data_IF_396792780402
#
_entry.id   IF_396792780402
#
_cell.length_a   1.000
_cell.length_b   1.000
_cell.length_c   1.000
_cell.angle_alpha   90.00
_cell.angle_beta   90.00
_cell.angle_gamma   90.00
#
_symmetry.space_group_name_H-M   'P 1'
#
loop_
_entity.id
_entity.type
_entity.pdbx_description
1 polymer ?
#
# COMPACT_ATOMS: atom_id res chain seq x y z
N UNK A 1 -12.03 -7.70 2.54
CA UNK A 1 -12.28 -6.45 2.02
C UNK A 1 -12.75 -6.49 0.53
N UNK A 2 -13.76 -5.30 0.01
CA UNK A 2 -14.22 -5.25 -1.04
C UNK A 2 -13.17 -5.80 -2.29
N UNK A 3 -12.02 -4.84 -2.51
CA UNK A 3 -11.07 -5.77 -3.27
C UNK A 3 -10.38 -6.91 -3.65
N UNK A 4 -10.26 -7.68 -2.55
CA UNK A 4 -10.07 -8.66 -2.18
C UNK A 4 -10.66 -9.88 -2.06
N UNK A 5 -12.09 -9.43 -2.49
CA UNK A 5 -13.33 -10.68 -2.56
C UNK A 5 -13.19 -10.89 -3.58
N UNK A 6 -12.15 -9.90 -4.89
CA UNK A 6 -12.89 -9.86 -5.98
C UNK A 6 -14.01 -10.01 -6.79
N UNK A 7 -14.79 -8.79 -6.13
CA UNK A 7 -16.60 -8.97 -6.90
C UNK A 7 -16.67 -8.04 -7.77
N UNK A 8 -17.46 -8.71 -8.61
CA UNK A 8 -17.53 -8.12 -10.17
C UNK A 8 -18.14 -6.72 -10.36
N UNK A 9 -16.96 -5.96 -9.77
CA UNK A 9 -17.11 -4.14 -9.99
C UNK A 9 -16.03 -3.96 -10.58
N UNK A 10 -16.60 -2.98 -11.84
CA UNK A 10 -15.24 -2.50 -12.32
C UNK A 10 -14.83 -1.41 -11.86
N UNK A 11 -15.42 -0.50 -11.51
CA UNK A 11 -15.20 0.53 -10.20
C UNK A 11 -15.50 0.99 -8.98
N UNK A 12 -15.55 1.58 -8.45
CA UNK A 12 -15.49 2.00 -6.74
C UNK A 12 -15.45 3.70 -6.36
N UNK A 13 -16.35 4.36 -6.48
CA UNK A 13 -16.08 5.88 -5.69
C UNK A 13 -16.20 5.90 -4.76
N UNK A 14 -15.43 6.71 -3.94
CA UNK A 14 -15.60 6.74 -2.62
C UNK A 14 -15.24 8.26 -2.37
N UNK A 15 -16.26 8.50 -1.21
CA UNK A 15 -16.04 9.71 -0.42
C UNK A 15 -15.60 10.12 0.83
N UNK A 16 -14.55 10.24 1.39
CA UNK A 16 -13.73 9.97 2.06
C UNK A 16 -12.83 11.60 2.83
N UNK A 17 -12.31 11.79 4.05
CA UNK A 17 -11.47 12.79 4.46
C UNK A 17 -10.05 12.60 3.50
N UNK A 18 -9.66 13.71 2.98
CA UNK A 18 -8.64 14.58 2.50
C UNK A 18 -7.22 13.32 2.38
N UNK A 19 -7.04 13.14 3.93
CA UNK A 19 -5.80 12.70 4.43
C UNK A 19 -5.79 11.02 3.98
N UNK A 20 -7.20 10.41 3.86
CA UNK A 20 -7.49 8.97 3.51
C UNK A 20 -7.45 9.28 2.41
N UNK A 21 -8.08 10.38 1.64
CA UNK A 21 -8.15 10.09 0.03
C UNK A 21 -6.76 10.01 -0.42
N UNK A 22 -5.22 10.91 0.07
CA UNK A 22 -4.62 10.83 -0.17
C UNK A 22 -3.45 9.52 -0.14
N UNK A 23 -3.57 8.71 0.69
CA UNK A 23 -3.41 7.30 1.45
C UNK A 23 -3.47 6.30 0.03
N UNK A 24 -5.38 6.71 -0.22
CA UNK A 24 -5.30 5.70 -1.71
C UNK A 24 -4.90 5.98 -2.61
N UNK A 25 -4.95 7.15 -3.01
CA UNK A 25 -4.39 7.48 -4.46
C UNK A 25 -2.78 7.64 -4.35
N UNK A 26 -2.38 7.82 -3.59
CA UNK A 26 -0.66 7.29 -3.04
C UNK A 26 0.12 6.34 -4.26
N UNK A 27 0.95 6.62 -4.93
CA UNK A 27 1.52 5.86 -5.94
C UNK A 27 2.34 5.23 -5.19
N UNK A 28 2.82 3.73 -4.97
CA UNK A 28 3.45 2.73 -3.85
C UNK A 28 4.78 3.22 -4.66
N UNK A 29 6.29 3.20 -3.64
CA UNK A 29 7.58 3.89 -3.95
C UNK A 29 7.57 5.40 -4.07
N UNK A 30 6.69 6.04 -3.57
CA UNK A 30 6.55 7.73 -3.25
C UNK A 30 6.59 7.56 -1.80
N UNK A 31 7.06 9.11 -1.15
CA UNK A 31 7.15 9.17 0.06
C UNK A 31 5.50 9.01 0.64
N UNK A 32 4.37 9.00 -0.30
CA UNK A 32 3.21 9.40 0.53
C UNK A 32 2.32 8.09 0.46
N UNK A 33 3.43 6.97 0.30
CA UNK A 33 3.14 4.97 0.15
C UNK A 33 2.72 4.43 1.55
N UNK A 34 1.34 3.88 2.12
CA UNK A 34 1.54 3.02 2.80
C UNK A 34 1.18 1.52 2.36
N UNK A 35 0.60 1.05 3.69
CA UNK A 35 0.41 -0.45 3.30
C UNK A 35 -1.18 -0.35 2.53
N UNK A 36 -1.94 0.38 2.91
CA UNK A 36 -3.21 0.69 1.89
C UNK A 36 -3.09 1.16 0.91
N UNK A 37 -1.99 2.12 0.38
CA UNK A 37 -1.57 2.47 -1.16
C UNK A 37 -1.36 1.22 -1.68
N UNK A 38 -0.63 0.54 -1.22
CA UNK A 38 -0.14 -0.32 -2.21
C UNK A 38 -1.12 -1.36 -2.01
N UNK A 39 -1.88 -1.89 -1.03
CA UNK A 39 -2.84 -2.97 -1.55
C UNK A 39 -4.44 -2.59 -2.70
N UNK A 40 -4.71 -1.22 -2.19
CA UNK A 40 -5.41 -0.64 -3.38
C UNK A 40 -4.36 -0.32 -4.76
N UNK A 41 -3.50 -0.24 -4.67
CA UNK A 41 -2.66 -0.45 -6.35
C UNK A 41 -2.98 -1.41 -6.83
N UNK A 42 -2.57 -2.99 -5.98
CA UNK A 42 -2.95 -4.08 -5.94
C UNK A 42 -3.94 -4.70 -6.79
N UNK A 43 -5.01 -4.12 -6.40
CA UNK A 43 -5.94 -4.21 -7.54
C UNK A 43 -6.81 -3.82 -8.11
N UNK A 44 -6.25 -2.59 -7.91
CA UNK A 44 -7.00 -1.26 -8.67
C UNK A 44 -5.85 -0.26 -9.00
N UNK A 45 -6.46 1.12 -9.65
CA UNK A 45 -6.10 2.24 -10.21
C UNK A 45 -6.88 3.21 -8.96
N UNK A 46 -6.25 4.49 -8.76
CA UNK A 46 -7.18 4.92 -8.02
C UNK A 46 -6.51 6.44 -8.42
N UNK A 47 -7.48 7.33 -8.77
CA UNK A 47 -7.42 8.62 -8.64
C UNK A 47 -8.05 9.43 -8.03
N UNK A 48 -7.58 10.93 -7.47
CA UNK A 48 -7.86 11.46 -6.80
C UNK A 48 -8.79 12.52 -7.79
N UNK A 49 -10.16 12.45 -7.61
CA UNK A 49 -11.03 13.01 -8.54
C UNK A 49 -11.84 14.65 -8.78
N UNK A 50 -11.22 14.96 -7.05
CA UNK A 50 -12.06 16.32 -6.51
C UNK A 50 -11.98 16.67 -5.27
N UNK A 51 -12.07 17.54 -4.22
CA UNK A 51 -12.04 17.77 -2.85
C UNK A 51 -13.04 19.17 -3.05
N UNK A 52 -13.56 18.33 -1.65
CA UNK A 52 -14.73 19.60 -1.24
C UNK A 52 -14.02 19.94 0.01
N UNK A 53 -13.85 21.76 0.06
CA UNK A 53 -13.89 22.55 1.39
C UNK A 53 -15.07 21.63 2.59
N UNK A 54 -15.00 21.63 3.77
CA UNK A 54 -15.69 21.49 4.85
C UNK A 54 -17.19 22.48 5.08
N UNK A 55 -17.15 23.89 4.02
CA UNK A 55 -18.39 24.25 3.89
C UNK A 55 -19.04 23.81 3.02
N UNK A 56 -18.91 23.02 2.04
CA UNK A 56 -20.02 22.37 1.17
C UNK A 56 -20.53 21.91 1.41
N UNK A 57 -21.13 20.96 2.47
CA UNK A 57 -22.08 20.30 3.22
C UNK A 57 -22.99 20.87 4.51
N UNK A 58 -23.91 20.00 4.60
CA UNK A 58 -24.63 20.10 5.61
C UNK A 58 -25.51 19.33 6.36
N UNK A 59 -24.99 18.77 7.54
CA UNK A 59 -23.83 19.35 8.26
C UNK A 59 -22.62 19.34 7.66
N UNK A 60 -21.98 20.65 7.91
CA UNK A 60 -20.76 20.53 7.24
C UNK A 60 -19.59 19.60 8.11
N UNK A 61 -18.72 19.29 7.16
CA UNK A 61 -17.54 18.29 8.25
C UNK A 61 -16.28 19.20 8.82
N UNK A 62 -15.68 18.88 9.79
CA UNK A 62 -14.74 19.54 10.26
C UNK A 62 -13.36 19.88 9.48
N UNK A 63 -13.25 19.02 8.33
CA UNK A 63 -12.40 18.76 7.65
C UNK A 63 -12.57 18.35 6.22
N UNK A 64 -11.47 18.82 5.30
CA UNK A 64 -11.77 18.52 4.17
C UNK A 64 -11.86 17.26 3.19
N UNK A 65 -13.13 17.08 2.52
CA UNK A 65 -13.45 15.89 2.30
C UNK A 65 -12.64 15.35 0.71
N UNK A 66 -12.56 14.07 0.32
CA UNK A 66 -12.51 14.02 -1.32
C UNK A 66 -13.04 13.05 -1.54
N UNK A 67 -13.09 12.57 -2.89
CA UNK A 67 -13.22 11.84 -4.29
C UNK A 67 -12.27 11.15 -4.66
N UNK A 68 -12.28 10.17 -4.71
CA UNK A 68 -11.52 8.85 -4.80
C UNK A 68 -11.78 7.58 -5.81
N UNK A 69 -11.79 7.90 -7.10
CA UNK A 69 -12.48 6.98 -8.27
C UNK A 69 -11.20 5.81 -8.37
N UNK A 70 -11.67 4.37 -8.08
CA UNK A 70 -10.76 3.13 -8.09
C UNK A 70 -10.94 2.62 -9.34
N UNK A 71 -10.45 2.36 -10.38
CA UNK A 71 -10.85 1.19 -11.16
C UNK A 71 -10.12 -0.27 -11.40
N UNK A 72 -10.92 -1.07 -10.90
CA UNK A 72 -10.68 -2.46 -10.69
C UNK A 72 -9.77 -3.23 -11.92
N UNK A 73 -8.39 -3.15 -11.87
CA UNK A 73 -7.56 -4.23 -12.99
C UNK A 73 -8.09 -5.78 -13.15
N UNK A 74 -8.03 -5.88 -14.32
CA UNK A 74 -8.42 -7.05 -14.74
C UNK A 74 -7.43 -8.17 -14.13
N UNK A 75 -6.55 -7.69 -13.97
CA UNK A 75 -5.34 -8.69 -13.14
C UNK A 75 -4.42 -7.69 -12.04
N UNK A 76 -4.25 -8.86 -11.13
CA UNK A 76 -3.86 -7.52 -10.15
C UNK A 76 -1.84 -7.17 -10.64
N UNK A 77 -1.70 -5.92 -10.54
CA UNK A 77 -0.20 -5.23 -10.74
C UNK A 77 0.75 -6.15 -10.29
N UNK A 78 1.09 -6.97 -9.68
CA UNK A 78 1.97 -7.77 -10.18
C UNK A 78 1.31 -9.49 -9.57
N UNK A 79 2.39 -10.63 -10.30
CA UNK A 79 1.51 -11.86 -10.13
C UNK A 79 2.51 -12.37 -8.46
N UNK A 80 1.91 -12.69 -7.34
CA UNK A 80 2.39 -13.57 -6.47
C UNK A 80 1.84 -14.69 -6.23
N UNK A 81 2.65 -15.73 -5.65
CA UNK A 81 1.69 -17.25 -5.65
C UNK A 81 1.03 -17.32 -4.56
N UNK A 82 1.66 -16.67 -3.16
CA UNK A 82 1.16 -16.09 -2.19
C UNK A 82 0.59 -14.86 -1.70
N UNK A 83 -0.36 -14.51 -2.04
CA UNK A 83 -1.02 -13.06 -1.98
C UNK A 83 -1.23 -12.84 -0.44
N UNK A 84 -1.76 -13.79 0.61
CA UNK A 84 -1.84 -13.42 2.17
C UNK A 84 -0.42 -13.10 2.66
N UNK A 85 0.42 -13.51 2.17
CA UNK A 85 2.14 -13.64 2.81
C UNK A 85 2.41 -12.36 2.26
N UNK A 86 2.44 -12.08 0.73
CA UNK A 86 2.53 -10.65 0.21
C UNK A 86 1.64 -9.34 1.02
N UNK A 87 0.51 -9.64 1.53
CA UNK A 87 -0.11 -8.61 1.76
C UNK A 87 0.41 -8.36 3.33
N UNK A 88 1.03 -9.62 4.55
CA UNK A 88 1.37 -9.51 5.53
C UNK A 88 2.72 -9.36 5.85
N UNK A 89 3.55 -9.50 4.43
CA UNK A 89 4.69 -8.82 4.30
C UNK A 89 4.56 -6.93 4.10
N UNK A 90 3.67 -6.90 3.37
CA UNK A 90 3.97 -5.11 3.17
C UNK A 90 3.32 -4.41 4.82
N UNK A 91 2.56 -4.92 5.38
CA UNK A 91 1.60 -4.68 5.98
C UNK A 91 3.10 -4.76 7.71
N UNK A 92 3.83 -5.69 7.99
CA UNK A 92 4.84 -5.55 8.58
C UNK A 92 5.88 -4.16 8.40
N UNK A 93 6.29 -4.18 6.71
CA UNK A 93 6.71 -3.14 6.64
C UNK A 93 6.41 -1.91 6.95
N UNK A 94 5.19 -1.59 6.67
CA UNK A 94 4.86 -0.22 7.12
C UNK A 94 4.47 0.17 8.44
N UNK A 95 4.40 -1.03 9.28
CA UNK A 95 4.17 -1.02 10.67
C UNK A 95 4.85 -0.13 11.73
N UNK A 96 6.05 0.27 11.52
CA UNK A 96 6.79 0.90 12.53
C UNK A 96 7.19 2.12 11.28
N UNK A 97 6.60 3.28 11.89
CA UNK A 97 6.77 4.42 10.82
C UNK A 97 8.23 5.36 10.43
N UNK A 98 8.90 5.01 11.98
CA UNK A 98 10.86 5.37 11.77
C UNK A 98 11.73 4.09 12.11
N UNK A 99 10.83 3.18 11.36
CA UNK A 99 11.68 2.36 10.67
C UNK A 99 12.02 1.80 9.93
N UNK A 100 13.27 1.26 9.23
CA UNK A 100 14.01 0.88 8.35
C UNK A 100 13.14 -0.43 8.07
N UNK A 101 12.50 -0.63 6.70
CA UNK A 101 11.58 -1.53 5.99
C UNK A 101 12.51 -3.12 6.84
N UNK A 102 13.70 -3.52 6.76
CA UNK A 102 14.11 -4.78 7.80
C UNK A 102 13.72 -4.71 9.13
N UNK A 103 14.14 -3.75 9.93
CA UNK A 103 13.43 -3.71 10.72
C UNK A 103 12.33 -3.86 11.20
N UNK A 104 11.04 -3.33 10.61
CA UNK A 104 9.49 -3.52 10.62
C UNK A 104 9.79 -4.81 9.79
N UNK A 105 10.36 -5.63 8.83
CA UNK A 105 9.71 -6.22 8.86
C UNK A 105 10.30 -7.76 9.50
N UNK A 106 11.25 -7.56 10.24
CA UNK A 106 11.72 -8.53 10.75
C UNK A 106 10.89 -8.77 11.97
N UNK A 107 10.29 -7.69 12.60
CA UNK A 107 9.73 -7.46 13.95
C UNK A 107 8.07 -7.82 13.96
N UNK A 108 7.64 -7.71 12.34
CA UNK A 108 6.28 -7.92 11.67
C UNK A 108 5.96 -9.35 11.69
N UNK A 109 7.07 -10.39 10.96
CA UNK A 109 6.74 -11.28 10.51
C UNK A 109 7.73 -11.99 11.51
N UNK A 110 8.11 -11.72 12.37
CA UNK A 110 8.87 -12.43 13.38
C UNK A 110 9.74 -13.34 13.04
N UNK A 111 10.62 -12.61 11.98
CA UNK A 111 12.21 -13.39 10.96
C UNK A 111 13.67 -13.34 11.82
N UNK A 112 14.77 -13.08 11.55
CA UNK A 112 15.89 -12.92 11.76
C UNK A 112 15.90 -11.82 10.88
N UNK A 113 16.78 -10.73 11.59
CA UNK A 113 16.79 -9.62 10.99
C UNK A 113 17.97 -9.90 9.61
N UNK A 114 18.85 -10.93 10.22
CA UNK A 114 19.96 -10.90 8.83
C UNK A 114 19.18 -11.54 7.78
N UNK A 115 18.16 -12.45 8.01
CA UNK A 115 17.46 -12.97 7.01
C UNK A 115 16.83 -11.89 5.91
N UNK A 116 16.13 -11.07 6.81
CA UNK A 116 15.55 -9.95 5.87
C UNK A 116 16.76 -9.30 5.45
N UNK A 117 17.37 -8.24 6.00
CA UNK A 117 18.71 -8.03 5.02
C UNK A 117 19.11 -8.62 4.11
N UNK A 118 19.38 -9.70 4.36
CA UNK A 118 19.51 -10.71 2.67
C UNK A 118 18.68 -10.88 1.54
N UNK A 119 17.41 -10.55 2.57
CA UNK A 119 16.15 -10.40 1.15
C UNK A 119 16.39 -9.34 0.45
N UNK A 120 16.17 -8.13 1.31
CA UNK A 120 16.00 -6.43 0.66
C UNK A 120 17.52 -6.90 -0.52
N UNK A 121 18.37 -7.25 -0.02
CA UNK A 121 19.82 -6.90 -0.47
C UNK A 121 19.85 -8.08 -2.31
N UNK A 122 19.24 -9.05 -1.67
CA UNK A 122 19.17 -10.15 -2.88
C UNK A 122 18.28 -9.22 -4.31
N UNK A 123 16.94 -8.63 -3.47
CA UNK A 123 16.31 -7.40 -4.48
C UNK A 123 17.09 -6.14 -4.66
N UNK A 124 17.94 -6.38 -4.84
CA UNK A 124 19.15 -4.84 -5.28
C UNK A 124 18.70 -3.66 -4.00
N UNK A 125 18.43 -3.75 -3.06
CA UNK A 125 18.03 -2.39 -1.94
C UNK A 125 18.56 -2.35 -1.12
N UNK A 126 18.95 -1.27 -0.91
CA UNK A 126 20.19 -1.32 0.63
C UNK A 126 19.58 -1.56 1.72
N UNK A 127 20.40 -1.81 2.68
CA UNK A 127 19.41 -2.63 3.48
C UNK A 127 18.18 -1.51 4.81
N UNK A 128 19.17 0.09 4.51
CA UNK A 128 18.64 0.80 4.91
C UNK A 128 17.08 1.27 4.39
N UNK A 129 16.77 0.64 3.59
CA UNK A 129 15.87 1.30 2.45
C UNK A 129 14.81 1.31 3.54
N UNK A 130 13.30 2.90 3.25
CA UNK A 130 12.33 2.72 3.74
C UNK A 130 11.20 2.10 2.89
N UNK A 131 10.13 1.74 3.80
CA UNK A 131 9.31 0.76 3.29
C UNK A 131 8.70 1.88 2.15
N UNK A 132 8.36 3.47 2.40
CA UNK A 132 7.76 3.72 1.57
C UNK A 132 8.36 4.13 -0.39
N UNK A 133 9.59 3.68 0.05
CA UNK A 133 10.29 3.83 -1.30
C UNK A 133 10.50 2.50 -1.81
N UNK A 134 9.71 1.59 -1.68
CA UNK A 134 9.81 0.12 -2.33
C UNK A 134 7.96 0.06 -3.19
N UNK A 135 8.25 -0.06 -4.10
CA UNK A 135 6.89 -0.32 -5.48
C UNK A 135 6.09 -1.95 -5.08
N UNK A 136 5.06 -2.36 -5.77
CA UNK A 136 4.43 -3.03 -5.21
C UNK A 136 5.38 -4.52 -6.37
N UNK A 137 6.45 -3.90 -7.49
CA UNK A 137 7.44 -5.13 -7.49
C UNK A 137 8.29 -5.81 -6.81
N UNK A 138 8.98 -4.24 -6.11
CA UNK A 138 10.07 -4.66 -4.85
C UNK A 138 9.82 -5.36 -4.05
N UNK A 139 8.79 -4.84 -3.38
CA UNK A 139 7.84 -6.09 -2.65
C UNK A 139 7.53 -7.54 -2.81
N UNK A 140 7.15 -7.88 -4.07
CA UNK A 140 7.41 -9.27 -4.72
C UNK A 140 9.02 -9.92 -4.75
N UNK A 141 9.71 -8.74 -5.31
CA UNK A 141 10.88 -9.52 -5.48
C UNK A 141 11.31 -9.94 -3.86
N UNK A 142 11.36 -9.06 -2.76
CA UNK A 142 11.23 -9.01 -1.64
C UNK A 142 10.94 -10.21 -0.93
N UNK A 143 9.68 -11.02 -1.25
CA UNK A 143 8.69 -11.86 -0.79
C UNK A 143 9.80 -13.13 -1.52
N UNK A 144 9.62 -12.86 -2.82
CA UNK A 144 10.85 -13.93 -3.41
C UNK A 144 11.90 -14.56 -2.63
N UNK A 145 12.87 -13.86 -2.80
CA UNK A 145 13.99 -14.04 -1.56
C UNK A 145 13.43 -14.38 -0.42
N UNK A 146 12.65 -13.96 0.44
CA UNK A 146 12.63 -14.19 1.18
C UNK A 146 12.22 -15.64 1.37
N UNK A 147 11.68 -16.75 0.52
CA UNK A 147 11.32 -18.05 0.05
C UNK A 147 9.93 -17.93 0.91
#
# INVERSE_FOLDING_TARGET
MLLGDRLPIESLTVMVQKEAADRLAAVPGTRASSAISCAVNYYATSKLMFTAAPGSFYPAPKVTSAVVRMDIRPTPAVQVEDEAGYFALVRAAFGQRRKTAANAIAGGLNLPKEKVIAAIEAAGFDARIRPEALTLEDFAKIQQALG
#
